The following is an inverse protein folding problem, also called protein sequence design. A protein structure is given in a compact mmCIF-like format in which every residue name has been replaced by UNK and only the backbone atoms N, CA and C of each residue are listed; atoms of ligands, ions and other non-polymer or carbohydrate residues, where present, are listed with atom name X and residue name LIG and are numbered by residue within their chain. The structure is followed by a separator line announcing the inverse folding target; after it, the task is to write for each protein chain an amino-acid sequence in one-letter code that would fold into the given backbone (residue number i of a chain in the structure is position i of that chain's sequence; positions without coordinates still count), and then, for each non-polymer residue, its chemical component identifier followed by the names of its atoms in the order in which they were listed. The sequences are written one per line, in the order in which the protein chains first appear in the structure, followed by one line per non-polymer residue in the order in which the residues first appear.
data_IF_550632838702
#
_entry.id   IF_550632838702
#
_cell.length_a   1.000
_cell.length_b   1.000
_cell.length_c   1.000
_cell.angle_alpha   90.00
_cell.angle_beta   90.00
_cell.angle_gamma   90.00
#
_symmetry.space_group_name_H-M   'P 1'
#
loop_
_entity.id
_entity.type
_entity.pdbx_description
1 polymer ?
#
# COMPACT_ATOMS: atom_id res chain seq x y z
N UNK A 1 3.70 -6.63 20.90
CA UNK A 1 3.36 -6.18 19.48
C UNK A 1 3.19 -4.95 19.33
N UNK A 2 2.99 -4.33 18.60
CA UNK A 2 2.03 -2.96 18.64
C UNK A 2 1.96 -3.57 17.04
N UNK A 3 0.52 -3.28 16.96
CA UNK A 3 -0.30 -3.34 15.70
C UNK A 3 -0.12 -2.57 14.86
N UNK A 4 0.00 -3.18 13.48
CA UNK A 4 -0.03 -1.92 12.72
C UNK A 4 -0.87 -0.70 12.53
N UNK A 5 0.10 0.49 12.46
CA UNK A 5 -0.55 1.76 12.52
C UNK A 5 -0.46 2.60 11.35
N UNK A 6 -1.50 2.87 11.01
CA UNK A 6 -1.51 4.02 9.73
C UNK A 6 -1.21 4.99 9.39
N UNK A 7 -1.02 5.66 10.26
CA UNK A 7 -0.30 6.72 10.14
C UNK A 7 0.95 6.77 9.98
N UNK A 8 1.62 5.82 11.32
CA UNK A 8 3.09 5.81 10.78
C UNK A 8 3.32 4.83 9.15
N UNK A 9 2.87 4.39 8.35
CA UNK A 9 2.99 3.50 7.27
C UNK A 9 2.58 4.70 6.23
N UNK A 10 1.85 5.83 6.17
CA UNK A 10 1.96 6.88 5.75
C UNK A 10 2.93 7.41 5.09
N UNK A 11 3.59 7.69 6.54
CA UNK A 11 4.75 9.04 6.71
C UNK A 11 5.71 8.14 6.39
N UNK A 12 6.04 6.93 6.52
CA UNK A 12 6.92 6.10 6.56
C UNK A 12 7.29 5.74 4.36
N UNK A 13 6.22 5.96 4.22
CA UNK A 13 6.01 5.11 2.59
C UNK A 13 6.39 6.62 1.96
N UNK A 14 5.43 7.81 2.16
CA UNK A 14 5.78 8.84 1.33
C UNK A 14 7.13 9.61 1.89
N UNK A 15 7.40 9.31 2.88
CA UNK A 15 8.52 10.15 2.74
C UNK A 15 9.87 9.13 2.47
N UNK A 16 9.47 7.61 1.57
CA UNK A 16 10.87 6.79 1.29
C UNK A 16 10.09 6.79 -0.25
N UNK A 17 9.17 6.95 -0.72
CA UNK A 17 8.77 6.69 -2.52
C UNK A 17 10.08 7.52 -2.99
N UNK A 18 10.19 7.10 -4.40
CA UNK A 18 10.84 7.70 -5.19
C UNK A 18 10.38 8.40 -5.82
N UNK A 19 9.70 9.77 -5.53
CA UNK A 19 8.77 10.56 -6.65
C UNK A 19 9.32 10.97 -7.76
N UNK A 20 10.60 11.13 -8.08
CA UNK A 20 11.10 11.16 -9.61
C UNK A 20 10.67 10.01 -10.41
N UNK A 21 10.32 8.72 -10.20
CA UNK A 21 9.77 7.70 -10.70
C UNK A 21 8.43 8.23 -11.32
N UNK A 22 7.57 8.98 -10.27
CA UNK A 22 6.03 9.17 -10.45
C UNK A 22 5.44 10.36 -10.80
N UNK A 23 6.35 10.79 -11.90
CA UNK A 23 6.45 12.49 -12.38
C UNK A 23 5.29 12.50 -12.71
N UNK A 24 4.70 11.41 -13.34
CA UNK A 24 3.16 11.25 -14.07
C UNK A 24 1.77 11.88 -13.22
N UNK A 25 2.26 12.18 -11.38
CA UNK A 25 1.45 13.08 -11.03
C UNK A 25 1.69 14.06 -10.38
N UNK A 26 1.28 14.97 -10.10
CA UNK A 26 1.45 16.29 -9.23
C UNK A 26 2.05 15.65 -7.38
N UNK A 27 2.85 16.30 -6.96
CA UNK A 27 2.99 15.82 -5.50
C UNK A 27 1.44 15.96 -4.56
N UNK A 28 0.86 16.29 -4.58
CA UNK A 28 -0.28 16.25 -3.94
C UNK A 28 -1.24 15.12 -4.45
N UNK A 29 -1.30 14.59 -5.69
CA UNK A 29 -2.06 13.35 -6.52
C UNK A 29 -1.48 11.90 -5.61
N UNK A 30 0.53 12.27 -5.90
CA UNK A 30 1.04 11.15 -5.20
C UNK A 30 0.78 11.07 -3.83
N UNK A 31 1.30 11.89 -3.30
CA UNK A 31 1.19 12.10 -1.46
C UNK A 31 -1.02 11.32 -1.35
N UNK A 32 -1.72 11.94 -2.01
CA UNK A 32 -3.33 11.47 -1.72
C UNK A 32 -3.42 9.81 -2.51
N UNK A 33 -2.79 9.58 -3.22
CA UNK A 33 -2.15 8.11 -3.78
C UNK A 33 -1.83 7.46 -2.41
N UNK A 34 -0.75 7.56 -2.40
CA UNK A 34 -0.11 6.69 -1.34
C UNK A 34 -1.15 6.96 -0.41
N UNK A 35 -1.48 7.72 0.44
CA UNK A 35 -2.57 7.62 1.41
C UNK A 35 -3.89 6.83 0.83
N UNK A 36 -4.65 6.69 -0.28
CA UNK A 36 -5.43 5.65 -0.50
C UNK A 36 -5.12 4.12 -0.55
N UNK A 37 -3.75 4.02 -1.45
CA UNK A 37 -2.83 2.59 -0.87
C UNK A 37 -3.45 1.79 0.30
N UNK A 38 -2.20 2.51 1.42
CA UNK A 38 -2.54 2.26 2.92
C UNK A 38 -3.83 2.24 3.07
N UNK A 39 -5.03 2.91 2.72
CA UNK A 39 -5.63 2.64 3.32
C UNK A 39 -6.50 1.07 2.58
N UNK A 40 -6.58 0.74 1.21
CA UNK A 40 -7.18 -0.21 0.53
C UNK A 40 -6.37 -1.06 1.02
N UNK A 41 -5.19 -1.15 1.42
CA UNK A 41 -4.39 -2.20 1.69
C UNK A 41 -4.61 -3.36 3.14
N UNK A 42 -4.81 -2.23 3.81
CA UNK A 42 -4.93 -1.83 5.55
C UNK A 42 -6.67 -3.21 5.35
N UNK A 43 -7.55 -2.50 4.80
CA UNK A 43 -9.22 -2.74 4.07
C UNK A 43 -8.67 -4.61 3.92
N UNK A 44 -7.76 -4.62 2.77
CA UNK A 44 -7.96 -6.22 1.88
C UNK A 44 -7.38 -6.70 3.17
N UNK A 45 -6.25 -6.55 4.26
CA UNK A 45 -6.11 -7.28 5.02
C UNK A 45 -6.64 -7.35 6.14
N UNK A 46 -7.77 -6.73 6.34
CA UNK A 46 -8.93 -6.83 7.53
C UNK A 46 -9.74 -7.85 6.67
N UNK A 47 -10.51 -7.49 5.50
CA UNK A 47 -11.25 -8.14 5.07
C UNK A 47 -10.85 -9.95 5.06
N UNK A 48 -9.89 -9.82 4.67
CA UNK A 48 -9.20 -11.20 4.65
C UNK A 48 -8.68 -12.32 5.45
N UNK A 49 -8.78 -11.45 6.65
CA UNK A 49 -8.42 -11.52 8.33
C UNK A 49 -6.78 -11.76 8.50
N UNK A 50 -5.93 -11.43 7.55
CA UNK A 50 -4.31 -10.70 8.09
C UNK A 50 -4.29 -10.30 8.93
N UNK A 51 -5.15 -9.34 9.36
CA UNK A 51 -5.08 -8.65 10.02
C UNK A 51 -6.32 -8.70 10.73
N UNK A 52 -6.48 -8.54 12.65
CA UNK A 52 -7.61 -8.68 13.16
C UNK A 52 -7.42 -7.83 14.25
N UNK A 53 -7.84 -6.86 14.44
CA UNK A 53 -7.74 -5.73 15.92
C UNK A 53 -6.73 -4.85 15.60
N UNK A 54 -5.72 -4.67 14.31
CA UNK A 54 -4.44 -4.48 14.09
C UNK A 54 -3.32 -5.66 14.48
N UNK A 55 -3.80 -6.49 14.90
CA UNK A 55 -2.48 -7.69 15.04
C UNK A 55 -2.64 -8.46 13.91
N UNK A 56 -1.76 -9.53 13.75
CA UNK A 56 -1.69 -10.43 13.28
C UNK A 56 -2.82 -11.29 13.25
N UNK A 57 -3.66 -11.63 12.08
CA UNK A 57 -4.74 -12.72 11.88
C UNK A 57 -4.27 -14.02 11.90
N UNK A 58 -4.99 -15.33 11.36
CA UNK A 58 -5.12 -16.16 10.89
C UNK A 58 -4.30 -17.00 9.58
N UNK A 59 -4.91 -15.88 8.34
CA UNK A 59 -4.61 -15.62 7.41
C UNK A 59 -3.45 -15.11 6.58
N UNK A 60 -2.96 -15.66 6.05
CA UNK A 60 -1.61 -15.24 5.24
C UNK A 60 -1.88 -14.03 4.25
N UNK A 61 -0.79 -12.79 4.06
CA UNK A 61 -1.11 -12.08 2.77
C UNK A 61 -0.37 -12.21 1.79
N UNK A 62 -1.80 -12.18 0.83
CA UNK A 62 -1.32 -12.61 -0.81
C UNK A 62 -1.08 -11.52 -1.64
N UNK A 63 0.43 -11.31 -2.14
CA UNK A 63 0.96 -9.86 -2.14
C UNK A 63 0.16 -9.84 -3.74
N UNK A 64 -0.37 -10.56 -4.64
CA UNK A 64 -0.90 -10.97 -6.08
C UNK A 64 -2.05 -10.11 -5.79
N UNK A 65 -2.89 -10.99 -5.11
CA UNK A 65 -4.05 -10.34 -4.61
C UNK A 65 -4.38 -8.77 -3.92
N UNK A 66 -3.34 -8.91 -3.53
CA UNK A 66 -3.17 -7.31 -2.44
C UNK A 66 -2.86 -6.30 -3.57
N UNK A 67 -2.09 -6.88 -4.98
CA UNK A 67 -1.57 -5.85 -5.61
C UNK A 67 -2.40 -5.20 -6.48
N UNK A 68 -3.37 -6.49 -7.35
CA UNK A 68 -4.75 -6.11 -8.03
C UNK A 68 -5.81 -5.67 -7.07
N UNK A 69 -6.12 -5.81 -5.68
CA UNK A 69 -7.21 -5.48 -5.20
C UNK A 69 -6.67 -3.96 -4.85
N UNK A 70 -5.73 -3.48 -4.37
CA UNK A 70 -5.32 -1.80 -4.32
C UNK A 70 -5.03 -0.89 -5.62
N UNK A 71 -4.24 -1.81 -6.98
CA UNK A 71 -4.22 -0.90 -8.22
C UNK A 71 -5.71 -0.63 -8.76
N UNK A 72 -6.65 -1.66 -8.72
CA UNK A 72 -7.76 -1.27 -9.29
C UNK A 72 -9.20 -0.50 -8.21
N UNK A 73 -8.59 -0.64 -7.01
CA UNK A 73 -9.11 0.35 -6.50
C UNK A 73 -8.57 1.79 -6.39
N UNK A 74 -7.79 2.38 -6.81
CA UNK A 74 -6.56 3.72 -7.14
C UNK A 74 -7.18 3.83 -8.22
N UNK A 75 -7.47 3.31 -9.53
CA UNK A 75 -7.66 3.25 -10.76
C UNK A 75 -9.22 3.74 -10.77
N UNK A 76 -9.82 3.46 -10.07
CA UNK A 76 -11.49 3.18 -9.58
C UNK A 76 -11.61 5.06 -9.05
N UNK A 77 -11.00 5.15 -8.47
CA UNK A 77 -10.84 6.12 -8.00
C UNK A 77 -10.19 7.66 -8.24
N UNK A 78 -9.22 7.92 -9.22
CA UNK A 78 -8.24 8.35 -9.59
C UNK A 78 -9.31 8.86 -11.13
N UNK A 79 -9.85 7.29 -11.94
CA UNK A 79 -10.26 7.82 -13.08
C UNK A 79 -8.88 7.51 -14.25
N UNK A 80 -8.85 7.64 -15.47
CA UNK A 80 -8.23 7.82 -16.01
C UNK A 80 -8.81 6.64 -17.64
N UNK A 81 -7.26 6.91 -18.64
CA UNK A 81 -6.75 6.29 -19.27
C UNK A 81 -6.09 5.09 -19.08
N UNK A 82 -5.83 3.92 -19.97
CA UNK A 82 -4.78 2.97 -19.83
C UNK A 82 -3.52 3.12 -19.11
N UNK A 83 -2.99 4.44 -19.98
CA UNK A 83 -1.66 5.29 -19.02
C UNK A 83 -1.41 5.53 -17.92
N UNK A 84 -2.67 5.98 -17.38
CA UNK A 84 -2.88 5.96 -16.26
C UNK A 84 -2.80 4.64 -15.05
N UNK A 85 -3.76 3.95 -15.79
CA UNK A 85 -3.61 2.54 -15.31
C UNK A 85 -2.28 2.17 -14.98
N UNK A 86 -1.54 2.10 -15.66
CA UNK A 86 -0.38 1.83 -16.03
C UNK A 86 0.84 2.56 -14.93
N UNK A 87 0.32 3.85 -14.66
CA UNK A 87 1.28 4.41 -13.76
C UNK A 87 1.06 4.43 -12.95
N UNK A 88 -0.31 4.06 -12.03
CA UNK A 88 -0.71 3.25 -10.97
C UNK A 88 -0.28 1.94 -10.32
N UNK A 89 -0.57 0.81 -11.79
CA UNK A 89 -0.13 -0.37 -10.95
C UNK A 89 1.71 0.20 -10.86
N UNK A 90 2.71 0.81 -11.76
CA UNK A 90 4.20 1.11 -11.56
C UNK A 90 3.68 1.78 -9.69
N UNK A 91 3.35 1.93 -9.16
CA UNK A 91 3.14 3.10 -7.98
C UNK A 91 2.57 2.17 -7.16
N UNK A 92 1.53 1.25 -7.41
CA UNK A 92 1.60 0.02 -6.21
C UNK A 92 2.64 -0.57 -5.97
N UNK A 93 3.44 -1.03 -7.05
CA UNK A 93 4.64 -1.82 -6.99
C UNK A 93 5.96 -1.28 -6.31
N UNK A 94 5.98 0.01 -6.53
CA UNK A 94 6.93 0.31 -5.52
C UNK A 94 6.26 0.84 -4.19
N UNK A 95 5.32 0.99 -4.07
CA UNK A 95 4.44 0.74 -3.00
C UNK A 95 4.48 -0.19 -2.24
N UNK A 96 4.29 -1.44 -2.51
CA UNK A 96 4.87 -3.29 -2.15
C UNK A 96 5.64 -2.97 -1.02
N UNK A 97 6.62 -2.86 -1.69
CA UNK A 97 8.07 -2.78 -1.46
C UNK A 97 8.29 -2.15 0.01
N UNK A 98 7.87 -0.87 -0.18
CA UNK A 98 7.67 0.50 0.86
C UNK A 98 6.93 -0.04 1.90
N UNK A 99 5.81 -0.97 1.82
CA UNK A 99 5.02 -1.31 2.68
C UNK A 99 5.58 -3.00 3.60
N UNK A 100 6.22 -3.72 3.11
CA UNK A 100 6.91 -4.78 3.32
C UNK A 100 8.12 -4.23 4.33
N UNK A 101 8.43 -3.56 3.62
CA UNK A 101 9.93 -2.81 5.05
C UNK A 101 9.47 -2.30 5.92
N UNK A 102 8.45 -1.63 5.56
CA UNK A 102 7.49 -0.88 7.17
C UNK A 102 7.29 -2.11 7.98
N UNK A 103 6.09 -2.98 7.43
CA UNK A 103 6.02 -4.19 8.23
C UNK A 103 6.88 -4.67 8.74
N UNK A 104 8.16 -5.02 7.83
CA UNK A 104 9.30 -5.88 8.74
C UNK A 104 10.19 -4.64 9.80
N UNK A 105 10.11 -3.45 10.20
CA UNK A 105 10.97 -2.54 10.67
C UNK A 105 9.85 -2.52 12.02
N UNK A 106 8.64 -2.77 11.84
CA UNK A 106 7.77 -2.30 12.82
C UNK A 106 7.44 -3.94 13.69
N UNK A 107 8.22 -4.93 12.82
CA UNK A 107 8.11 -6.35 13.83
C UNK A 107 6.57 -6.96 13.45
N UNK A 108 5.91 -6.57 12.44
CA UNK A 108 4.46 -7.28 11.61
C UNK A 108 4.78 -8.52 10.97
N UNK A 109 6.09 -8.87 10.42
CA UNK A 109 6.30 -9.93 9.78
C UNK A 109 7.56 -10.25 10.31
N UNK A 110 7.80 -12.19 10.65
CA UNK A 110 8.71 -12.56 10.84
C UNK A 110 8.80 -13.48 9.75
N UNK A 111 10.18 -13.18 8.91
CA UNK A 111 10.45 -13.90 8.13
C UNK A 111 11.58 -15.27 9.10
N UNK A 112 10.80 -16.27 9.16
CA UNK A 112 11.25 -17.69 9.70
C UNK A 112 10.96 -18.62 9.10
#
# INVERSE_FOLDING_TARGET
MQGYDKNEAVKFITANIDKTAHKGFSPKELDSLLLKAVELDLKYMEDNGVIVNGMAGDNYYDDDDAFEFISEGLIKLYGGNDQTAMRICSLVDDYMDLQERYMTQAGLVDWD
#
